data_IF_074754273158
#
_entry.id   IF_074754273158
#
_cell.length_a   1.000
_cell.length_b   1.000
_cell.length_c   1.000
_cell.angle_alpha   90.00
_cell.angle_beta   90.00
_cell.angle_gamma   90.00
#
_symmetry.space_group_name_H-M   'P 1'
#
loop_
_entity.id
_entity.type
_entity.pdbx_description
1 polymer ?
#
# COMPACT_ATOMS: atom_id res chain seq x y z
N UNK A 1 4.95 15.24 -4.30
CA UNK A 1 5.35 14.00 -3.31
C UNK A 1 6.25 14.57 -2.70
N UNK A 2 6.15 13.93 -1.40
CA UNK A 2 6.82 14.43 -0.26
C UNK A 2 8.49 14.17 -0.10
N UNK A 3 9.06 14.86 0.44
CA UNK A 3 10.23 15.09 0.28
C UNK A 3 11.34 13.66 0.73
N UNK A 4 12.12 13.66 0.05
CA UNK A 4 12.88 12.12 0.66
C UNK A 4 13.84 12.63 2.33
N UNK A 5 13.18 11.95 3.14
CA UNK A 5 13.54 11.56 4.25
C UNK A 5 15.24 11.07 4.53
N UNK A 6 15.77 11.44 5.98
CA UNK A 6 16.77 10.86 6.25
C UNK A 6 17.17 9.33 6.50
N UNK A 7 17.29 8.78 5.85
CA UNK A 7 17.22 7.04 5.85
C UNK A 7 17.67 6.55 7.41
N UNK A 8 18.59 7.04 7.84
CA UNK A 8 18.87 6.54 9.04
C UNK A 8 17.87 7.29 10.24
N UNK A 9 17.44 7.79 10.21
CA UNK A 9 16.80 8.56 12.01
C UNK A 9 15.34 8.96 11.31
N UNK A 10 14.83 9.17 10.34
CA UNK A 10 12.95 8.99 9.98
C UNK A 10 12.63 8.45 9.10
N UNK A 11 13.01 7.18 8.59
CA UNK A 11 12.70 6.36 7.48
C UNK A 11 11.77 5.14 8.56
N UNK A 12 11.87 4.97 9.71
CA UNK A 12 11.39 4.45 10.92
C UNK A 12 11.10 4.72 11.81
N UNK A 13 10.54 4.64 12.84
CA UNK A 13 10.13 4.37 13.81
C UNK A 13 11.75 3.97 15.08
N UNK A 14 12.15 4.98 15.72
CA UNK A 14 11.76 5.94 16.80
C UNK A 14 11.31 7.25 16.37
N UNK A 15 11.53 7.82 15.08
CA UNK A 15 12.06 9.05 14.26
C UNK A 15 13.15 9.65 14.88
N UNK A 16 13.90 9.12 15.37
CA UNK A 16 15.22 9.55 16.66
C UNK A 16 15.59 11.48 15.88
N UNK A 17 15.17 11.39 14.43
CA UNK A 17 15.34 12.94 13.86
C UNK A 17 14.39 13.98 13.94
N UNK A 18 13.12 13.37 14.39
CA UNK A 18 12.33 14.10 14.45
C UNK A 18 12.92 15.16 15.99
N UNK A 19 11.88 16.35 16.00
CA UNK A 19 11.37 17.26 17.91
C UNK A 19 11.26 15.92 19.02
N UNK A 20 11.85 15.77 19.93
CA UNK A 20 11.59 15.49 20.92
C UNK A 20 9.97 15.08 21.51
N UNK A 21 9.55 16.14 21.64
CA UNK A 21 8.23 16.59 21.11
C UNK A 21 7.30 15.80 20.48
N UNK A 22 7.47 15.98 19.02
CA UNK A 22 6.46 15.30 18.28
C UNK A 22 6.82 13.44 18.42
N UNK A 23 7.76 12.96 18.92
CA UNK A 23 8.00 11.76 18.55
C UNK A 23 7.22 11.54 20.11
N UNK A 24 7.12 12.10 21.46
CA UNK A 24 6.15 12.06 22.30
C UNK A 24 4.66 12.10 21.91
N UNK A 25 4.34 12.98 20.75
CA UNK A 25 2.97 13.19 20.51
C UNK A 25 2.28 12.11 19.72
N UNK A 26 3.35 11.43 19.14
CA UNK A 26 3.12 10.43 17.98
C UNK A 26 3.00 9.11 18.45
N UNK A 27 3.60 8.96 19.76
CA UNK A 27 3.93 7.61 20.63
C UNK A 27 1.83 7.49 21.91
N UNK A 28 2.25 9.18 22.11
CA UNK A 28 0.64 9.08 23.13
C UNK A 28 -0.43 8.40 22.11
N UNK A 29 -0.67 9.53 21.06
CA UNK A 29 -1.36 8.90 20.05
C UNK A 29 -1.88 7.60 19.42
N UNK A 30 -0.84 6.87 19.13
CA UNK A 30 -0.64 5.41 19.21
C UNK A 30 -1.03 4.81 20.37
N UNK A 31 -0.78 5.01 21.43
CA UNK A 31 -0.43 4.10 22.59
C UNK A 31 -2.25 4.28 23.09
N UNK A 32 -3.34 5.90 22.56
CA UNK A 32 -3.92 6.52 22.96
C UNK A 32 -5.52 6.00 22.05
N UNK A 33 -4.57 5.23 20.87
CA UNK A 33 -5.72 4.15 19.90
C UNK A 33 -5.68 2.72 19.90
N UNK A 34 -4.67 2.14 20.92
CA UNK A 34 -4.75 0.72 20.92
C UNK A 34 -5.94 0.03 21.35
N UNK A 35 -6.68 0.99 21.77
CA UNK A 35 -8.40 0.38 21.79
C UNK A 35 -9.33 0.06 21.03
N UNK A 36 -8.66 0.89 19.81
CA UNK A 36 -9.56 0.98 18.33
C UNK A 36 -8.17 0.18 17.43
N UNK A 37 -7.20 -0.26 17.50
CA UNK A 37 -6.37 -1.16 16.45
C UNK A 37 -6.61 -2.50 15.72
N UNK A 38 -8.26 -2.67 16.00
CA UNK A 38 -8.82 -3.52 14.48
C UNK A 38 -10.20 -2.70 13.94
N UNK A 39 -10.25 -2.84 12.82
CA UNK A 39 -11.83 -2.49 11.88
C UNK A 39 -12.54 -3.11 12.96
N UNK A 40 -12.85 -3.44 13.99
CA UNK A 40 -13.98 -3.96 14.34
C UNK A 40 -14.31 -3.30 15.58
N UNK A 41 -12.94 -2.70 16.45
CA UNK A 41 -13.20 -1.51 17.21
C UNK A 41 -13.42 -0.10 17.21
N UNK A 42 -12.31 -0.04 16.12
CA UNK A 42 -12.75 1.37 14.80
C UNK A 42 -14.29 1.60 14.50
N UNK A 43 -15.24 0.44 13.85
CA UNK A 43 -16.44 0.55 13.90
C UNK A 43 -17.61 0.57 15.17
N UNK A 44 -17.03 -0.14 16.49
CA UNK A 44 -17.90 -0.08 17.01
C UNK A 44 -17.88 1.39 17.92
N UNK A 45 -16.67 1.98 17.55
CA UNK A 45 -15.70 3.37 18.16
C UNK A 45 -16.82 4.26 16.72
N UNK A 46 -17.30 4.02 15.86
CA UNK A 46 -18.23 5.28 14.86
C UNK A 46 -17.40 5.49 13.94
N UNK A 47 -15.95 5.02 13.79
CA UNK A 47 -15.40 5.04 12.14
C UNK A 47 -15.71 4.35 11.62
N UNK A 48 -16.41 4.84 10.44
CA UNK A 48 -16.54 3.96 9.33
C UNK A 48 -15.66 3.69 7.89
N UNK A 49 -15.53 2.75 7.03
CA UNK A 49 -14.74 2.55 6.08
C UNK A 49 -14.80 3.48 4.74
N UNK A 50 -13.90 4.52 4.67
CA UNK A 50 -14.08 5.24 3.18
C UNK A 50 -13.03 5.07 2.51
N UNK A 51 -13.53 5.40 1.06
CA UNK A 51 -12.68 5.48 0.30
C UNK A 51 -11.87 3.96 -0.59
N UNK A 52 -12.20 3.12 0.22
CA UNK A 52 -11.48 1.67 -0.15
C UNK A 52 -9.55 1.56 0.37
N UNK A 53 -9.55 0.87 -0.24
CA UNK A 53 -7.33 0.73 -0.15
C UNK A 53 -7.04 1.61 -1.19
N UNK A 54 -6.10 2.73 -0.83
CA UNK A 54 -6.07 3.68 -1.81
C UNK A 54 -4.28 3.25 -1.69
N UNK A 55 -3.40 2.65 -2.91
CA UNK A 55 -2.23 2.63 -2.71
C UNK A 55 -0.96 4.00 -1.79
N UNK A 56 -0.57 3.21 -1.08
CA UNK A 56 0.52 3.95 -0.38
C UNK A 56 -0.39 4.87 0.84
N UNK A 57 -1.59 4.24 1.13
CA UNK A 57 -2.70 5.13 2.29
C UNK A 57 -3.26 4.00 3.24
N UNK A 58 -3.34 2.70 2.61
CA UNK A 58 -4.17 1.87 3.32
C UNK A 58 -5.72 2.30 3.40
N UNK A 59 -6.61 1.74 4.16
CA UNK A 59 -7.97 2.00 4.07
C UNK A 59 -8.21 2.92 5.19
N UNK A 60 -8.53 3.76 4.81
CA UNK A 60 -9.47 4.58 5.71
C UNK A 60 -10.81 4.48 6.40
N UNK A 61 -10.79 5.01 7.77
CA UNK A 61 -12.08 4.33 8.93
C UNK A 61 -12.15 6.23 9.40
N UNK A 62 -13.32 6.38 9.05
CA UNK A 62 -13.48 8.04 8.98
C UNK A 62 -14.20 8.11 10.02
N UNK A 63 -14.27 8.62 10.84
CA UNK A 63 -15.59 9.25 12.31
C UNK A 63 -16.57 10.84 11.89
N UNK A 64 -17.52 10.76 11.12
CA UNK A 64 -17.93 11.88 10.61
C UNK A 64 -19.00 13.00 11.52
N UNK A 65 -18.73 12.12 12.78
CA UNK A 65 -19.03 13.09 14.26
C UNK A 65 -17.78 14.03 14.33
N UNK A 66 -17.06 13.49 13.90
CA UNK A 66 -15.64 14.15 14.78
C UNK A 66 -15.18 15.12 13.26
N UNK A 67 -15.15 14.51 12.46
CA UNK A 67 -14.87 15.33 11.34
C UNK A 67 -16.01 16.70 10.98
N UNK A 68 -17.08 16.29 11.75
CA UNK A 68 -18.36 17.37 11.25
C UNK A 68 -17.38 18.80 12.42
N UNK A 69 -16.82 18.24 13.00
CA UNK A 69 -16.04 19.36 14.27
C UNK A 69 -14.80 20.11 13.38
N UNK A 70 -14.87 21.42 13.20
CA UNK A 70 -13.68 21.98 12.25
C UNK A 70 -12.32 22.15 13.01
N UNK A 71 -12.74 21.95 14.50
CA UNK A 71 -11.62 21.84 15.55
C UNK A 71 -10.60 20.89 15.39
N UNK A 72 -9.21 20.78 15.15
CA UNK A 72 -8.32 19.84 14.92
C UNK A 72 -8.06 19.46 16.81
N UNK A 73 -7.93 18.60 16.91
CA UNK A 73 -7.45 17.87 18.69
C UNK A 73 -6.67 17.18 18.31
N UNK A 74 -5.76 17.15 18.65
CA UNK A 74 -4.32 16.31 18.01
C UNK A 74 -4.36 14.53 18.97
N UNK A 75 -5.54 14.78 19.87
CA UNK A 75 -5.92 13.77 20.88
C UNK A 75 -6.67 13.03 20.25
N UNK A 76 -7.65 13.78 19.25
CA UNK A 76 -8.81 13.03 18.78
C UNK A 76 -8.92 13.02 17.21
N UNK A 77 -7.87 11.87 16.39
CA UNK A 77 -8.10 12.14 15.14
C UNK A 77 -9.53 11.10 14.67
N UNK A 78 -9.37 12.03 13.37
CA UNK A 78 -10.88 11.88 12.73
C UNK A 78 -10.85 10.58 11.94
N UNK A 79 -9.83 10.37 11.43
CA UNK A 79 -9.31 9.01 10.62
C UNK A 79 -8.70 8.23 11.10
N UNK A 80 -8.63 6.61 10.71
CA UNK A 80 -7.49 5.58 11.42
C UNK A 80 -7.80 5.04 9.78
N UNK A 81 -6.17 4.83 9.88
CA UNK A 81 -5.81 4.40 8.95
C UNK A 81 -5.36 2.45 9.13
N UNK A 82 -5.94 1.83 8.22
CA UNK A 82 -5.66 0.14 8.25
C UNK A 82 -5.09 -0.13 7.16
N UNK A 83 -4.00 -1.25 7.39
CA UNK A 83 -3.80 -2.12 6.36
C UNK A 83 -3.55 -3.42 6.36
N UNK A 84 -3.40 -4.37 5.34
CA UNK A 84 -3.39 -5.84 5.90
C UNK A 84 -2.10 -6.19 5.99
N UNK A 85 -1.67 -6.52 6.91
CA UNK A 85 -0.10 -6.77 7.31
C UNK A 85 -0.07 -8.17 7.58
N UNK A 86 0.53 -9.12 6.66
CA UNK A 86 0.78 -10.66 7.67
C UNK A 86 -0.53 -11.03 7.39
N UNK A 87 -1.49 -10.66 6.67
CA UNK A 87 -3.39 -11.39 6.88
C UNK A 87 -3.73 -10.63 8.04
N UNK A 88 -3.41 -9.88 8.48
CA UNK A 88 -3.83 -9.36 9.48
C UNK A 88 -4.36 -7.95 9.34
N UNK A 89 -5.53 -7.02 9.89
CA UNK A 89 -5.68 -6.15 9.54
C UNK A 89 -4.91 -4.78 10.71
N UNK A 90 -3.87 -4.42 10.72
CA UNK A 90 -3.27 -3.59 11.87
C UNK A 90 -3.62 -2.25 11.65
N UNK A 91 -3.84 -1.23 12.47
CA UNK A 91 -3.27 0.02 12.82
C UNK A 91 -2.26 0.62 12.54
N UNK A 92 -1.96 1.21 11.08
CA UNK A 92 -0.69 1.25 10.82
C UNK A 92 -0.82 2.86 10.66
N UNK A 93 -1.73 3.66 10.97
CA UNK A 93 -1.45 4.98 11.27
C UNK A 93 -2.81 5.93 11.33
N UNK A 94 -3.09 7.11 11.87
CA UNK A 94 -4.00 8.07 11.70
C UNK A 94 -3.61 9.29 11.06
N UNK A 95 -4.96 10.05 10.68
CA UNK A 95 -4.93 11.76 10.29
C UNK A 95 -5.96 11.93 10.78
N UNK A 96 -5.64 13.80 10.16
CA UNK A 96 -6.69 15.05 10.28
C UNK A 96 -7.64 15.31 9.40
N UNK A 97 -8.78 15.72 9.12
CA UNK A 97 -9.31 15.87 7.92
C UNK A 97 -10.27 17.25 8.38
N UNK A 98 -9.90 18.15 7.66
CA UNK A 98 -11.08 19.29 7.78
C UNK A 98 -11.46 19.74 6.72
N UNK A 99 -12.43 21.11 6.58
CA UNK A 99 -13.11 21.37 5.41
C UNK A 99 -13.10 23.09 5.78
N UNK A 100 -11.65 23.88 4.81
CA UNK A 100 -11.39 24.83 5.44
C UNK A 100 -11.43 25.52 4.35
N UNK A 101 -11.01 26.90 4.07
CA UNK A 101 -10.77 28.09 2.78
C UNK A 101 -9.53 27.25 2.50
N UNK A 102 -8.86 27.49 1.48
CA UNK A 102 -7.66 27.16 0.64
C UNK A 102 -6.91 28.04 1.21
N UNK A 103 -5.21 27.57 1.81
CA UNK A 103 -4.37 28.41 2.42
C UNK A 103 -5.11 28.54 3.76
N UNK A 104 -5.43 27.25 4.58
CA UNK A 104 -6.14 27.64 6.12
C UNK A 104 -4.76 27.93 6.74
N UNK A 105 -5.24 29.12 7.99
CA UNK A 105 -4.42 29.30 9.12
C UNK A 105 -4.41 28.49 10.08
N UNK A 106 -4.99 27.23 10.41
CA UNK A 106 -5.10 26.14 11.50
C UNK A 106 -3.50 25.59 11.44
N UNK A 107 -3.22 25.83 12.96
CA UNK A 107 -2.04 25.67 12.97
C UNK A 107 -1.71 23.65 13.13
N UNK A 108 -0.21 23.55 12.55
CA UNK A 108 -0.20 21.98 12.57
C UNK A 108 -0.34 21.92 14.09
N UNK A 109 -0.27 20.63 14.59
CA UNK A 109 0.01 20.34 16.35
C UNK A 109 1.18 19.74 16.23
N UNK A 110 2.27 19.65 15.73
CA UNK A 110 3.69 19.21 15.33
C UNK A 110 4.81 20.59 15.46
N UNK A 111 5.74 20.55 15.83
CA UNK A 111 7.11 21.10 15.68
C UNK A 111 7.68 20.96 14.54
N UNK A 112 7.82 19.73 13.92
CA UNK A 112 8.32 19.29 12.95
C UNK A 112 7.76 20.43 11.41
N UNK A 113 8.83 20.50 10.43
CA UNK A 113 8.33 21.61 9.15
C UNK A 113 7.83 20.23 7.83
N UNK A 114 7.85 18.99 8.72
CA UNK A 114 7.64 17.46 8.20
C UNK A 114 6.33 17.66 7.77
N UNK A 115 5.83 17.86 9.22
CA UNK A 115 4.10 17.98 9.34
C UNK A 115 3.61 18.80 8.59
N UNK A 116 2.76 18.96 7.38
CA UNK A 116 2.39 19.94 6.48
C UNK A 116 0.77 19.47 6.35
N UNK A 117 -0.12 20.35 6.26
CA UNK A 117 -1.47 20.04 6.00
C UNK A 117 -1.09 20.11 4.11
N UNK A 118 -1.83 18.86 3.45
CA UNK A 118 -2.28 18.18 2.53
C UNK A 118 -3.55 18.67 2.04
N UNK A 119 -3.79 18.74 0.53
CA UNK A 119 -5.06 19.04 -0.13
C UNK A 119 -6.16 17.83 -1.10
N UNK A 120 -7.47 17.31 -0.63
CA UNK A 120 -8.23 17.00 -1.30
C UNK A 120 -9.51 17.95 -1.34
N UNK A 121 -9.06 18.81 -2.75
CA UNK A 121 -10.06 19.16 -3.12
C UNK A 121 -11.09 18.66 -3.97
N UNK A 122 -11.12 17.73 -4.35
CA UNK A 122 -12.27 16.61 -4.58
C UNK A 122 -13.79 16.74 -3.72
N UNK A 123 -12.58 16.69 -2.21
CA UNK A 123 -14.05 16.52 -1.57
C UNK A 123 -14.92 18.13 -1.21
N UNK A 124 -14.45 19.12 -1.50
CA UNK A 124 -14.99 20.37 -1.54
C UNK A 124 -15.72 21.49 -2.32
N UNK A 125 -16.66 22.61 -1.91
CA UNK A 125 -16.89 23.33 -2.70
C UNK A 125 -16.21 24.56 -3.15
N UNK A 126 -16.53 25.29 -3.43
CA UNK A 126 -15.74 26.50 -4.29
C UNK A 126 -15.25 27.15 -3.39
N UNK A 127 -13.77 27.08 -3.03
CA UNK A 127 -13.04 28.06 -2.41
C UNK A 127 -12.67 27.43 -1.33
N UNK A 128 -12.85 26.28 -0.82
CA UNK A 128 -12.62 25.57 -0.26
C UNK A 128 -11.97 24.21 -0.60
N UNK A 129 -11.29 23.70 0.56
CA UNK A 129 -10.90 22.54 -0.02
C UNK A 129 -10.68 21.44 1.80
N UNK A 130 -10.66 20.06 1.01
CA UNK A 130 -9.92 19.27 2.62
C UNK A 130 -8.62 19.32 3.14
N UNK A 131 -8.63 19.78 3.98
CA UNK A 131 -7.05 19.93 4.71
C UNK A 131 -6.54 18.31 5.19
N UNK A 132 -5.55 17.95 5.16
CA UNK A 132 -5.47 16.54 5.88
C UNK A 132 -4.28 16.45 5.82
N UNK A 133 -3.70 15.74 7.02
CA UNK A 133 -2.36 15.72 7.61
C UNK A 133 -2.40 14.02 8.25
N UNK A 134 -1.38 13.24 7.59
CA UNK A 134 -1.55 11.86 8.20
C UNK A 134 -0.05 11.78 8.97
N UNK A 135 -0.21 10.97 10.04
CA UNK A 135 0.56 10.65 10.73
C UNK A 135 0.55 9.16 10.95
N UNK A 136 1.94 8.13 10.39
CA UNK A 136 2.09 6.88 10.51
C UNK A 136 2.84 6.66 11.77
N UNK A 137 2.21 4.88 12.18
CA UNK A 137 2.87 4.69 13.01
C UNK A 137 3.74 3.80 12.96
N UNK A 138 4.04 3.15 11.72
CA UNK A 138 4.99 2.00 11.75
C UNK A 138 6.55 2.71 9.70
N UNK A 139 7.29 2.16 9.94
CA UNK A 139 8.05 3.26 8.48
C UNK A 139 6.89 3.40 7.70
N UNK A 140 7.98 4.22 7.06
CA UNK A 140 7.34 5.36 6.07
C UNK A 140 8.64 5.99 4.98
N UNK A 141 8.19 5.75 3.79
CA UNK A 141 9.09 6.20 2.81
C UNK A 141 9.45 7.56 2.84
N UNK A 142 8.58 8.23 2.93
CA UNK A 142 8.87 9.80 3.45
C UNK A 142 8.50 10.44 4.98
N UNK A 143 8.93 9.59 5.70
CA UNK A 143 9.12 10.01 6.99
C UNK A 143 7.56 9.88 7.86
N UNK A 144 6.98 10.32 9.32
CA UNK A 144 5.99 9.87 9.71
C UNK A 144 4.71 10.76 9.38
N UNK A 145 5.11 11.90 8.80
CA UNK A 145 4.38 13.06 8.56
C UNK A 145 3.63 12.72 6.91
N UNK A 146 4.44 11.56 5.93
CA UNK A 146 4.30 11.79 4.60
C UNK A 146 3.14 11.33 4.92
N UNK A 147 2.01 11.89 3.43
CA UNK A 147 1.08 12.26 2.91
C UNK A 147 0.65 10.48 2.19
N UNK A 148 1.73 9.89 1.49
CA UNK A 148 2.11 8.36 0.79
C UNK A 148 2.66 7.68 1.70
N UNK A 149 2.61 6.97 2.39
CA UNK A 149 4.02 5.90 2.61
C UNK A 149 3.76 4.87 1.37
N UNK A 150 5.06 4.38 0.74
CA UNK A 150 5.70 3.79 -0.59
C UNK A 150 6.05 2.35 0.03
N UNK A 151 6.39 2.29 1.33
CA UNK A 151 6.35 1.07 1.86
C UNK A 151 5.04 0.41 2.14
N UNK A 152 4.21 0.70 2.21
CA UNK A 152 2.75 0.21 2.54
C UNK A 152 2.39 -1.31 1.66
N UNK A 153 2.56 -0.66 0.32
CA UNK A 153 2.34 -1.74 -1.44
C UNK A 153 3.03 -3.18 -1.12
N UNK A 154 4.64 -2.88 -0.15
CA UNK A 154 5.30 -3.87 -0.37
C UNK A 154 4.74 -5.03 0.74
N UNK A 155 4.73 -4.23 2.35
CA UNK A 155 4.57 -4.73 3.60
C UNK A 155 3.23 -5.56 2.89
N UNK A 156 2.15 -5.16 2.48
CA UNK A 156 0.68 -5.75 2.56
C UNK A 156 0.69 -6.87 0.91
N UNK A 157 1.57 -6.63 0.30
CA UNK A 157 2.62 -7.57 -0.73
C UNK A 157 3.35 -8.90 0.56
N UNK A 158 3.36 -8.60 1.90
CA UNK A 158 4.42 -9.49 2.27
C UNK A 158 6.59 -9.29 1.92
N UNK A 159 6.42 -8.46 1.08
CA UNK A 159 7.87 -8.58 0.78
C UNK A 159 8.41 -7.25 1.95
N UNK A 160 9.66 -7.52 1.34
CA UNK A 160 11.31 -6.75 2.50
C UNK A 160 10.65 -5.40 1.62
N UNK A 161 10.62 -4.47 2.43
CA UNK A 161 10.70 -2.74 2.00
C UNK A 161 12.49 -2.52 1.52
N UNK A 162 12.37 -1.84 0.12
CA UNK A 162 13.59 -1.25 0.05
C UNK A 162 14.33 -0.52 0.89
N UNK A 163 15.33 -0.54 0.67
CA UNK A 163 16.09 -0.05 1.89
C UNK A 163 16.15 1.95 2.06
N UNK A 164 15.86 2.17 2.86
CA UNK A 164 15.48 3.79 2.67
C UNK A 164 16.68 4.47 2.62
N UNK A 165 17.89 4.52 2.43
CA UNK A 165 18.90 5.30 1.67
C UNK A 165 19.45 4.75 0.30
N UNK A 166 18.27 4.42 -0.22
CA UNK A 166 17.80 4.35 -1.69
C UNK A 166 17.07 5.34 -2.54
N UNK A 167 15.86 5.89 -1.32
CA UNK A 167 15.27 7.06 -1.82
C UNK A 167 16.11 8.54 -1.96
N UNK A 168 17.78 8.55 -1.69
CA UNK A 168 18.31 9.57 -1.78
C UNK A 168 18.85 9.88 -3.27
N UNK A 169 18.89 8.94 -4.29
CA UNK A 169 18.86 8.71 -5.74
C UNK A 169 17.38 8.69 -6.34
N UNK A 170 17.34 9.54 -6.95
CA UNK A 170 16.11 10.14 -7.15
C UNK A 170 15.40 9.34 -8.21
N UNK A 171 16.31 8.48 -9.45
CA UNK A 171 15.97 7.48 -10.17
C UNK A 171 15.59 6.55 -9.85
N UNK A 172 16.46 5.84 -8.84
CA UNK A 172 15.69 4.64 -7.90
C UNK A 172 14.07 4.93 -6.99
N UNK A 173 14.26 6.20 -6.69
CA UNK A 173 13.21 6.72 -5.58
C UNK A 173 11.72 6.79 -6.71
N UNK A 174 12.08 7.28 -7.97
CA UNK A 174 11.12 7.10 -9.11
C UNK A 174 10.40 5.45 -9.52
N UNK A 175 11.45 4.84 -9.40
CA UNK A 175 11.20 3.50 -9.74
C UNK A 175 10.67 2.40 -8.37
N UNK A 176 10.87 2.91 -7.12
CA UNK A 176 10.51 2.44 -5.96
C UNK A 176 8.74 2.88 -6.04
N UNK A 177 8.57 3.86 -6.26
CA UNK A 177 7.29 4.53 -6.19
C UNK A 177 6.09 3.97 -7.38
N UNK A 178 7.15 4.05 -8.67
CA UNK A 178 5.84 3.32 -9.43
C UNK A 178 5.68 2.00 -9.44
N UNK A 179 6.86 1.04 -8.97
CA UNK A 179 6.57 -0.72 -8.16
C UNK A 179 5.91 -0.70 -7.39
N UNK A 180 5.84 0.58 -6.46
CA UNK A 180 4.65 0.31 -5.04
C UNK A 180 3.98 0.46 -5.54
N UNK A 181 3.04 1.12 -6.54
CA UNK A 181 1.55 1.37 -7.20
C UNK A 181 1.19 0.33 -8.15
N UNK A 182 2.39 -0.04 -8.38
CA UNK A 182 2.13 -1.25 -9.32
C UNK A 182 1.84 -2.82 -8.63
N UNK A 183 2.33 -3.09 -7.54
CA UNK A 183 2.37 -3.89 -6.30
C UNK A 183 0.48 -3.65 -5.82
N UNK A 184 0.39 -2.37 -5.52
CA UNK A 184 -1.06 -2.45 -4.69
C UNK A 184 -2.28 -2.49 -5.75
N UNK A 185 -2.00 -2.23 -7.02
CA UNK A 185 -2.85 -2.48 -8.70
C UNK A 185 -2.90 -4.37 -8.76
N UNK A 186 -1.80 -4.78 -8.64
CA UNK A 186 -1.43 -6.11 -9.04
C UNK A 186 -2.65 -6.85 -7.71
N UNK A 187 -1.31 -6.52 -6.51
CA UNK A 187 -2.12 -7.47 -5.73
C UNK A 187 -4.00 -7.26 -5.51
N UNK A 188 -4.54 -6.17 -5.34
CA UNK A 188 -5.84 -5.53 -5.39
C UNK A 188 -6.37 -6.53 -6.43
N UNK A 189 -5.89 -6.29 -7.37
CA UNK A 189 -7.12 -7.33 -8.72
C UNK A 189 -6.85 -8.87 -8.72
N UNK A 190 -5.31 -9.17 -7.72
CA UNK A 190 -5.88 -10.92 -7.43
C UNK A 190 -6.84 -11.08 -6.50
N UNK A 191 -7.21 -10.21 -5.15
CA UNK A 191 -7.78 -10.34 -4.09
C UNK A 191 -9.19 -9.85 -4.50
N UNK A 192 -9.58 -9.20 -5.23
CA UNK A 192 -10.65 -9.20 -5.75
C UNK A 192 -11.22 -10.55 -6.95
N UNK A 193 -10.55 -10.94 -7.70
CA UNK A 193 -10.73 -12.46 -8.39
C UNK A 193 -10.80 -13.51 -7.66
N UNK A 194 -10.57 -13.75 -6.21
CA UNK A 194 -10.66 -14.59 -5.08
C UNK A 194 -11.86 -14.42 -4.44
N UNK A 195 -12.32 -12.78 -4.11
CA UNK A 195 -13.49 -12.81 -3.43
C UNK A 195 -14.64 -13.01 -4.09
N UNK A 196 -14.45 -12.49 -5.73
CA UNK A 196 -15.61 -13.38 -6.04
C UNK A 196 -15.96 -14.62 -6.14
N UNK A 197 -15.14 -15.33 -6.41
CA UNK A 197 -15.06 -17.03 -6.55
C UNK A 197 -15.54 -17.59 -5.36
N UNK A 198 -14.97 -17.00 -3.79
CA UNK A 198 -16.09 -17.13 -2.94
C UNK A 198 -17.19 -16.73 -2.93
N UNK A 199 -17.51 -16.13 -3.45
CA UNK A 199 -19.35 -15.71 -3.49
C UNK A 199 -20.19 -16.34 -4.56
N UNK A 200 -19.47 -17.25 -5.46
CA UNK A 200 -20.23 -18.36 -6.04
C UNK A 200 -19.78 -19.71 -5.49
N UNK A 201 -18.83 -19.76 -4.54
CA UNK A 201 -18.40 -21.10 -3.39
C UNK A 201 -19.13 -21.19 -2.47
N UNK A 202 -19.87 -20.48 -2.36
CA UNK A 202 -20.36 -20.03 -0.72
C UNK A 202 -21.86 -21.36 -0.49
N UNK A 203 -22.41 -22.07 -1.57
CA UNK A 203 -22.74 -23.42 -1.31
C UNK A 203 -21.74 -24.46 -0.27
N UNK A 204 -20.79 -24.13 -0.05
CA UNK A 204 -20.09 -25.36 0.69
C UNK A 204 -19.54 -24.81 2.12
N UNK A 205 -20.12 -24.97 3.16
CA UNK A 205 -19.14 -24.65 4.07
C UNK A 205 -18.28 -25.51 4.90
N UNK A 206 -17.24 -24.62 5.24
CA UNK A 206 -16.42 -25.50 5.89
C UNK A 206 -14.93 -26.52 5.46
N UNK A 207 -14.23 -25.63 4.38
CA UNK A 207 -13.15 -26.47 3.70
C UNK A 207 -11.71 -26.01 4.70
N UNK A 208 -11.23 -26.86 6.01
CA UNK A 208 -9.88 -26.88 5.93
C UNK A 208 -9.17 -26.44 4.59
N UNK A 209 -8.52 -25.96 4.39
CA UNK A 209 -7.25 -25.86 3.26
C UNK A 209 -6.18 -26.64 3.56
N UNK A 210 -6.78 -27.97 4.01
CA UNK A 210 -5.62 -29.16 3.94
C UNK A 210 -4.80 -29.06 2.50
N UNK A 211 -3.88 -28.52 1.76
CA UNK A 211 -3.40 -28.58 0.47
C UNK A 211 -2.98 -30.21 0.27
N UNK A 212 -3.46 -30.62 -0.63
CA UNK A 212 -2.84 -32.23 -0.88
C UNK A 212 -1.87 -32.13 -1.34
N UNK A 213 -1.25 -33.16 -1.64
CA UNK A 213 0.40 -33.46 -2.27
C UNK A 213 0.03 -33.29 -3.75
N UNK A 214 -1.19 -33.81 -4.47
CA UNK A 214 -1.24 -33.69 -5.76
C UNK A 214 -1.08 -31.84 -6.06
N UNK A 215 -1.61 -31.44 -5.55
CA UNK A 215 -1.69 -29.32 -6.12
C UNK A 215 -0.43 -29.16 -5.86
N UNK A 216 0.49 -29.16 -4.67
CA UNK A 216 2.13 -28.94 -4.81
C UNK A 216 2.61 -29.41 -5.88
N UNK A 217 2.18 -30.98 -6.00
CA UNK A 217 3.20 -31.49 -7.57
C UNK A 217 2.68 -31.04 -8.51
N UNK A 218 1.50 -30.24 -9.15
CA UNK A 218 0.93 -29.40 -10.09
C UNK A 218 1.81 -27.93 -10.37
N UNK A 219 1.88 -27.32 -8.90
CA UNK A 219 2.53 -26.43 -9.09
C UNK A 219 4.30 -26.17 -9.62
N UNK A 220 4.82 -27.58 -9.08
CA UNK A 220 5.98 -27.79 -9.19
C UNK A 220 5.99 -28.18 -10.50
N UNK A 221 5.20 -28.83 -11.32
CA UNK A 221 5.09 -29.31 -13.07
C UNK A 221 5.03 -28.02 -13.25
N UNK A 222 4.22 -27.26 -13.30
CA UNK A 222 3.53 -26.03 -14.27
C UNK A 222 4.85 -24.93 -13.83
N UNK A 223 5.53 -24.62 -12.81
CA UNK A 223 7.34 -24.21 -12.72
C UNK A 223 8.35 -24.61 -13.65
N UNK A 224 8.22 -26.14 -13.22
CA UNK A 224 9.46 -26.62 -14.49
C UNK A 224 9.17 -26.36 -16.17
N UNK A 225 7.35 -26.63 -16.38
CA UNK A 225 7.26 -26.16 -17.76
C UNK A 225 7.85 -24.83 -18.12
N UNK A 226 7.30 -23.44 -17.60
CA UNK A 226 8.03 -22.72 -17.75
C UNK A 226 9.29 -22.11 -17.17
N UNK A 227 10.29 -23.16 -16.92
CA UNK A 227 11.68 -22.80 -16.91
C UNK A 227 12.22 -22.10 -15.42
N UNK A 228 11.60 -22.35 -15.02
CA UNK A 228 12.07 -21.37 -13.30
C UNK A 228 13.21 -21.81 -13.15
N UNK A 229 14.16 -21.16 -12.18
CA UNK A 229 15.09 -20.69 -11.75
C UNK A 229 14.91 -21.50 -10.72
N UNK A 230 13.98 -21.71 -9.96
CA UNK A 230 13.89 -22.48 -8.75
C UNK A 230 14.11 -23.89 -8.82
N UNK A 231 14.51 -24.81 -7.80
CA UNK A 231 14.42 -26.27 -7.65
C UNK A 231 12.97 -26.32 -7.31
N UNK A 232 12.82 -27.60 -6.95
CA UNK A 232 11.34 -28.10 -6.63
C UNK A 232 11.49 -28.23 -5.11
N UNK A 233 12.51 -27.94 -4.20
CA UNK A 233 12.24 -27.44 -2.83
C UNK A 233 12.19 -26.76 -2.34
N UNK A 234 12.58 -25.47 -2.95
CA UNK A 234 12.43 -23.87 -2.61
C UNK A 234 10.85 -23.74 -3.46
N UNK A 235 10.29 -24.35 -4.55
CA UNK A 235 8.69 -24.34 -4.65
C UNK A 235 8.63 -24.39 -3.48
N UNK A 236 8.60 -25.62 -3.05
CA UNK A 236 7.60 -26.97 -2.32
C UNK A 236 7.93 -25.72 -0.52
N UNK A 237 8.96 -25.33 -0.22
CA UNK A 237 9.16 -24.94 0.77
C UNK A 237 8.62 -23.44 0.97
N UNK A 238 8.67 -22.46 -0.19
CA UNK A 238 7.73 -21.47 -0.50
C UNK A 238 5.93 -21.86 -0.33
N UNK A 239 5.62 -23.16 -0.82
CA UNK A 239 4.13 -23.08 -0.69
C UNK A 239 3.94 -24.05 0.89
N UNK A 240 5.01 -24.44 1.40
CA UNK A 240 5.06 -25.51 2.50
C UNK A 240 4.89 -23.83 3.92
N UNK A 241 5.97 -22.96 3.56
CA UNK A 241 6.02 -21.80 4.24
C UNK A 241 4.38 -21.33 4.25
N UNK A 242 3.85 -20.89 2.96
CA UNK A 242 2.26 -20.45 3.15
C UNK A 242 1.42 -21.30 3.38
N UNK A 243 2.07 -22.75 3.76
CA UNK A 243 0.93 -23.34 4.35
C UNK A 243 1.04 -23.43 5.89
N UNK A 244 2.25 -23.55 6.69
CA UNK A 244 2.27 -23.90 8.27
C UNK A 244 2.84 -22.82 8.72
N UNK A 245 2.64 -21.79 8.17
CA UNK A 245 2.69 -20.43 8.74
C UNK A 245 1.75 -19.31 7.65
N UNK A 246 0.62 -18.91 8.35
CA UNK A 246 -0.31 -17.94 8.60
C UNK A 246 0.58 -16.74 8.32
N UNK A 247 1.77 -16.25 9.12
CA UNK A 247 2.72 -15.55 9.23
C UNK A 247 3.20 -15.43 7.75
N UNK A 248 3.40 -16.29 6.40
CA UNK A 248 4.34 -16.22 5.75
C UNK A 248 3.86 -15.28 4.36
N UNK A 249 4.78 -14.53 4.17
CA UNK A 249 5.00 -13.09 3.55
C UNK A 249 4.69 -12.73 2.26
N UNK A 250 4.00 -13.54 1.50
CA UNK A 250 3.85 -13.78 0.10
C UNK A 250 2.57 -14.12 -0.03
N UNK A 251 1.61 -14.25 1.26
CA UNK A 251 0.45 -15.08 0.66
C UNK A 251 -0.22 -14.54 -0.64
N UNK A 252 -0.32 -13.17 -0.52
CA UNK A 252 -1.09 -12.50 -2.39
C UNK A 252 -0.50 -13.27 -3.63
N UNK A 253 0.95 -13.15 -3.47
CA UNK A 253 1.49 -13.84 -4.62
C UNK A 253 1.27 -15.30 -4.70
N UNK A 254 1.22 -16.14 -3.67
CA UNK A 254 1.18 -17.36 -3.92
C UNK A 254 -0.43 -18.06 -3.99
N UNK A 255 -1.09 -17.43 -3.27
CA UNK A 255 -3.05 -17.27 -3.97
C UNK A 255 -3.05 -16.84 -5.55
N UNK A 256 -2.46 -16.17 -6.31
CA UNK A 256 -2.36 -15.95 -7.35
C UNK A 256 -2.20 -17.35 -8.44
N UNK A 257 -0.99 -18.06 -7.56
CA UNK A 257 -0.12 -19.20 -8.06
C UNK A 257 -1.21 -20.50 -7.78
N UNK A 258 -1.69 -20.11 -7.14
CA UNK A 258 -3.03 -21.18 -6.72
C UNK A 258 -4.54 -21.01 -7.98
N UNK A 259 -4.63 -19.72 -7.95
CA UNK A 259 -5.86 -19.57 -8.66
C UNK A 259 -5.49 -20.16 -10.43
N UNK A 260 -3.86 -19.67 -10.88
CA UNK A 260 -3.50 -20.00 -11.68
C UNK A 260 -3.22 -21.75 -12.20
N UNK A 261 -3.22 -22.24 -11.08
CA UNK A 261 -2.83 -23.58 -10.93
C UNK A 261 -4.45 -24.54 -11.19
N UNK A 262 -5.48 -23.92 -10.52
CA UNK A 262 -6.86 -24.14 -10.14
C UNK A 262 -7.40 -24.16 -11.35
N UNK A 263 -7.04 -22.91 -12.15
CA UNK A 263 -7.68 -23.10 -13.71
C UNK A 263 -8.60 -24.36 -14.11
N UNK A 264 -9.79 -24.57 -14.60
CA UNK A 264 -9.81 -25.56 -14.87
C UNK A 264 -9.33 -27.07 -16.26
N UNK A 265 -9.50 -28.48 -16.08
CA UNK A 265 -8.34 -28.93 -16.97
C UNK A 265 -9.09 -28.57 -18.57
N UNK A 266 -9.58 -27.53 -18.74
CA UNK A 266 -9.94 -27.22 -19.94
C UNK A 266 -8.42 -26.71 -20.83
N UNK A 267 -8.62 -27.04 -21.59
CA UNK A 267 -7.11 -26.13 -22.36
C UNK A 267 -7.32 -24.33 -22.37
N UNK A 268 -6.47 -24.10 -21.67
CA UNK A 268 -6.72 -22.85 -21.62
C UNK A 268 -6.97 -21.91 -23.02
N UNK A 269 -7.58 -21.11 -23.46
CA UNK A 269 -7.32 -20.03 -24.36
C UNK A 269 -6.19 -19.57 -24.64
N UNK A 270 -5.85 -19.39 -25.89
CA UNK A 270 -4.20 -18.62 -26.86
C UNK A 270 -4.05 -17.44 -24.95
N UNK A 271 -5.35 -16.74 -24.67
CA UNK A 271 -5.18 -15.80 -23.75
C UNK A 271 -5.01 -15.68 -22.57
N UNK A 272 -5.58 -16.94 -22.08
CA UNK A 272 -5.41 -17.34 -20.51
C UNK A 272 -3.77 -17.75 -20.56
N UNK A 273 -3.09 -18.54 -21.27
CA UNK A 273 -2.13 -19.25 -21.42
C UNK A 273 -1.47 -17.84 -21.59
N UNK A 274 -1.55 -17.01 -22.32
CA UNK A 274 -0.48 -15.77 -22.29
C UNK A 274 -0.75 -15.15 -21.12
N UNK A 275 -1.65 -14.64 -20.41
CA UNK A 275 -2.19 -14.24 -18.98
C UNK A 275 -1.33 -15.31 -17.79
N UNK A 276 -1.18 -16.65 -17.99
CA UNK A 276 -0.63 -17.13 -17.09
C UNK A 276 1.07 -16.97 -16.94
N UNK A 277 0.98 -16.96 -18.43
CA UNK A 277 2.60 -16.88 -18.53
C UNK A 277 3.42 -15.65 -17.77
N UNK A 278 2.32 -14.71 -18.11
CA UNK A 278 3.02 -13.04 -17.98
C UNK A 278 2.76 -12.74 -16.18
N UNK A 279 1.53 -13.71 -15.80
CA UNK A 279 1.58 -13.51 -14.17
C UNK A 279 2.97 -14.41 -13.45
N UNK A 280 2.95 -15.35 -13.84
CA UNK A 280 4.43 -16.07 -13.44
C UNK A 280 5.60 -15.39 -13.94
N UNK A 281 5.63 -14.72 -14.67
CA UNK A 281 6.79 -13.33 -14.81
C UNK A 281 7.12 -12.23 -13.81
N UNK A 282 5.69 -12.12 -13.41
CA UNK A 282 5.21 -10.94 -12.40
C UNK A 282 5.76 -11.29 -10.86
N UNK A 283 5.78 -12.78 -10.71
CA UNK A 283 5.75 -13.56 -9.64
C UNK A 283 7.64 -13.54 -9.47
N UNK A 284 8.07 -14.18 -10.50
CA UNK A 284 9.57 -14.28 -10.98
C UNK A 284 10.07 -13.15 -10.58
N UNK A 285 9.68 -11.61 -11.23
CA UNK A 285 10.52 -10.40 -10.98
C UNK A 285 10.20 -10.04 -9.14
N UNK A 286 8.92 -10.05 -8.72
CA UNK A 286 8.71 -9.95 -7.23
C UNK A 286 9.76 -10.35 -5.55
N UNK A 287 10.44 -11.91 -6.57
CA UNK A 287 11.21 -12.80 -5.67
C UNK A 287 12.30 -11.89 -5.74
N UNK A 288 12.69 -11.68 -7.09
CA UNK A 288 14.08 -10.72 -8.00
C UNK A 288 14.14 -9.57 -6.55
N UNK A 289 12.90 -8.83 -6.62
CA UNK A 289 13.00 -7.71 -5.79
C UNK A 289 13.48 -7.83 -4.59
N UNK A 290 12.78 -8.73 -3.93
CA UNK A 290 12.97 -9.10 -2.30
C UNK A 290 14.00 -10.03 -2.29
N UNK A 291 14.76 -10.85 -3.01
CA UNK A 291 16.08 -11.44 -3.04
C UNK A 291 17.22 -9.90 -3.02
N UNK A 292 17.26 -8.63 -3.91
CA UNK A 292 17.91 -7.66 -4.05
C UNK A 292 17.41 -7.19 -2.91
N UNK A 293 16.64 -6.68 -1.84
CA UNK A 293 16.37 -6.17 -0.77
C UNK A 293 17.29 -7.20 0.43
N UNK A 294 17.13 -8.08 0.55
CA UNK A 294 17.79 -8.97 1.49
C UNK A 294 19.42 -8.86 1.23
N UNK A 295 20.03 -8.40 0.48
CA UNK A 295 21.14 -8.51 -0.25
C UNK A 295 21.64 -7.21 -0.23
N UNK A 296 20.87 -6.32 0.29
CA UNK A 296 20.87 -4.74 0.14
C UNK A 296 21.91 -4.41 -1.59
N UNK A 297 21.13 -4.93 -2.30
CA UNK A 297 21.74 -4.99 -3.81
C UNK A 297 20.69 -3.79 -4.54
N UNK A 298 20.99 -2.58 -4.07
CA UNK A 298 20.56 -1.49 -4.81
C UNK A 298 20.59 -1.54 -6.53
N UNK A 299 21.28 -2.08 -7.21
CA UNK A 299 21.68 -2.30 -8.55
C UNK A 299 20.65 -3.47 -9.02
N UNK A 300 20.52 -5.00 -8.31
CA UNK A 300 19.99 -5.51 -8.72
C UNK A 300 18.38 -5.18 -8.41
N UNK A 301 18.16 -4.56 -7.03
CA UNK A 301 16.98 -4.37 -7.12
C UNK A 301 16.26 -3.23 -8.58
N UNK A 302 17.01 -2.54 -8.90
CA UNK A 302 16.58 -1.33 -9.93
C UNK A 302 16.32 -2.28 -11.33
N UNK A 303 17.07 -3.25 -11.62
CA UNK A 303 17.19 -3.73 -12.94
C UNK A 303 15.85 -4.60 -12.60
N UNK A 304 15.54 -5.62 -11.17
CA UNK A 304 14.10 -6.43 -11.40
C UNK A 304 12.73 -5.19 -11.42
N UNK A 305 12.92 -3.84 -10.47
CA UNK A 305 12.08 -2.82 -11.00
C UNK A 305 12.02 -2.75 -12.67
N UNK A 306 12.97 -2.15 -13.14
CA UNK A 306 13.17 -2.25 -14.70
C UNK A 306 11.95 -3.30 -15.42
N UNK A 307 12.49 -4.18 -15.41
CA UNK A 307 12.11 -5.53 -15.60
C UNK A 307 10.57 -6.16 -15.60
N UNK A 308 10.13 -5.50 -14.04
CA UNK A 308 8.43 -5.53 -13.53
C UNK A 308 7.84 -4.53 -14.64
N UNK A 309 7.84 -3.54 -14.66
CA UNK A 309 7.49 -2.29 -15.64
C UNK A 309 7.72 -2.81 -17.34
N UNK A 310 8.75 -2.94 -17.64
CA UNK A 310 9.01 -3.81 -18.96
C UNK A 310 7.65 -4.70 -18.91
N UNK A 311 7.03 -5.82 -18.03
CA UNK A 311 6.10 -6.93 -18.43
C UNK A 311 4.74 -6.20 -18.30
N UNK A 312 4.74 -4.80 -17.88
CA UNK A 312 3.86 -4.20 -17.83
C UNK A 312 3.50 -3.70 -19.33
N UNK A 313 2.40 -3.86 -19.65
CA UNK A 313 1.23 -3.96 -20.56
C UNK A 313 1.07 -2.23 -20.92
N UNK A 314 0.81 -1.35 -21.86
CA UNK A 314 0.97 -0.42 -22.01
C UNK A 314 -0.46 0.83 -21.53
N UNK A 315 -1.81 -0.22 -20.87
CA UNK A 315 -2.30 0.27 -20.20
C UNK A 315 -2.59 0.24 -18.61
N UNK A 316 -1.51 -0.64 -18.44
CA UNK A 316 -1.11 -0.72 -17.09
C UNK A 316 0.14 0.04 -16.93
N UNK A 317 0.73 0.35 -17.36
CA UNK A 317 2.16 1.24 -17.75
C UNK A 317 1.26 2.96 -17.11
N UNK A 318 0.13 3.55 -18.30
CA UNK A 318 -0.45 4.57 -18.25
C UNK A 318 -1.27 4.43 -16.99
N UNK A 319 -1.80 3.27 -16.74
CA UNK A 319 -2.81 3.48 -15.20
C UNK A 319 -2.12 3.65 -14.14
N UNK A 320 -0.58 2.93 -13.87
CA UNK A 320 0.28 3.21 -13.00
C UNK A 320 0.55 4.58 -12.78
N UNK A 321 1.14 5.69 -14.03
CA UNK A 321 1.45 6.99 -14.16
C UNK A 321 0.63 7.67 -13.74
N UNK A 322 -0.89 7.19 -14.36
CA UNK A 322 -2.06 8.22 -13.89
C UNK A 322 -2.40 7.87 -12.30
N UNK A 323 -2.33 7.15 -11.55
CA UNK A 323 -2.91 6.55 -9.87
C UNK A 323 -1.71 7.83 -9.55
N UNK A 324 -0.25 7.22 -9.98
CA UNK A 324 0.77 7.93 -9.39
C UNK A 324 0.90 9.68 -9.29
N UNK A 325 0.43 10.16 -10.43
CA UNK A 325 -0.32 11.60 -10.55
C UNK A 325 -0.79 11.66 -9.54
N UNK A 326 -2.64 11.16 -9.90
CA UNK A 326 -2.98 11.49 -9.06
C UNK A 326 -3.28 11.31 -7.35
N UNK A 327 -2.00 10.50 -7.09
CA UNK A 327 -1.71 10.73 -5.38
C UNK A 327 -0.67 11.96 -5.07
N UNK A 328 -0.03 11.98 -5.99
CA UNK A 328 1.03 13.34 -5.93
C UNK A 328 0.49 14.23 -5.50
N UNK A 329 -0.64 14.70 -6.22
CA UNK A 329 -1.35 16.00 -6.89
C UNK A 329 -1.93 15.82 -5.49
N UNK A 330 -2.66 15.22 -4.95
CA UNK A 330 -3.88 15.21 -3.84
C UNK A 330 -2.49 15.35 -2.67
N UNK A 331 -1.19 15.17 -2.70
CA UNK A 331 -0.36 15.20 -1.38
C UNK A 331 0.32 17.24 -1.42
N UNK A 332 -0.11 17.85 -2.05
CA UNK A 332 0.34 19.18 -2.49
C UNK A 332 -0.70 20.05 -1.11
N UNK A 333 -0.17 20.93 -0.70
CA UNK A 333 -0.57 22.40 -0.03
C UNK A 333 -1.25 23.00 -0.94
N UNK A 334 -2.07 23.70 -1.12
CA UNK A 334 -2.50 25.13 -1.58
C UNK A 334 -1.29 25.55 -2.17
N UNK A 335 -0.60 25.94 -1.37
CA UNK A 335 1.03 26.87 -2.31
C UNK A 335 1.81 26.32 -2.67
N UNK A 336 1.47 25.03 -2.36
CA UNK A 336 2.69 24.38 -3.58
C UNK A 336 2.01 24.41 -4.66
N UNK A 337 0.50 23.93 -4.83
CA UNK A 337 -0.22 23.79 -6.32
C UNK A 337 -0.53 25.11 -6.72
N UNK A 338 0.03 26.65 -5.98
CA UNK A 338 -0.02 27.62 -6.88
C UNK A 338 1.42 27.99 -7.24
N UNK A 339 2.40 27.35 -6.37
CA UNK A 339 3.60 27.12 -6.87
C UNK A 339 4.06 26.04 -8.08
N UNK A 340 3.24 25.24 -8.34
CA UNK A 340 3.55 24.14 -9.44
C UNK A 340 2.44 24.74 -10.56
N UNK A 341 1.84 26.28 -10.63
CA UNK A 341 0.68 26.78 -11.26
C UNK A 341 -0.81 25.66 -11.85
N UNK A 342 -0.84 24.94 -10.86
CA UNK A 342 -1.89 23.96 -10.57
C UNK A 342 -3.10 24.63 -10.09
N UNK A 343 -3.93 24.68 -10.74
CA UNK A 343 -5.06 25.52 -10.75
C UNK A 343 -5.55 25.02 -9.60
N UNK A 344 -6.46 25.55 -8.59
CA UNK A 344 -7.01 25.53 -7.47
C UNK A 344 -8.35 25.60 -7.78
N UNK A 345 -8.68 24.10 -7.14
CA UNK A 345 -9.75 24.19 -7.69
C UNK A 345 -10.88 24.62 -7.44
N UNK A 346 -11.64 25.19 -8.98
CA UNK A 346 -13.20 25.81 -8.93
C UNK A 346 -14.07 24.40 -8.88
N UNK A 347 -14.90 24.32 -8.22
CA UNK A 347 -15.71 23.33 -8.13
C UNK A 347 -17.08 23.48 -10.17
N UNK A 348 -16.13 22.86 -10.87
CA UNK A 348 -17.25 22.85 -11.92
C UNK A 348 -17.56 21.43 -11.62
N UNK A 349 -18.53 20.90 -11.04
CA UNK A 349 -18.41 19.32 -10.48
C UNK A 349 -18.72 18.40 -11.51
N UNK A 350 -17.66 17.36 -10.92
CA UNK A 350 -18.21 15.58 -11.13
C UNK A 350 -19.63 15.73 -10.14
N UNK A 351 -20.69 15.45 -11.05
CA UNK A 351 -21.59 14.83 -11.20
C UNK A 351 -21.17 13.47 -10.64
#
# INVERSE_FOLDING_TARGET
>A
MGQAVSCTDLASPPWAGLPSYDRAKIKDLEDSLASLSTPADARAAGFLPALGEIPGMGQHYVSLKLSMNNDVDVDKPNNLLFANIEGEDQLVGAAYLFMDKVNTTKEIPFESELAAWHDHPQFAGPGQTLHMLHVWFIESSNGPFAGLNFWLPFKTAGMDVPNPCWMADEEVADKIRRVSVAFAQFTGAIRYLLSRESTTSSSKEGADFEYREGEIETVIDGTRQVGSALNDSEIERALMAGVRDAAATTLPLLEGLIFVSQLPEKPLTPEGEADSKRFLKFHEIAMQLNAAVRDDNKFAWSEAADRWIENSNEEEKESIRRTLNELTNNQMSSEERDAAGIEQPTNTGVN
#
